data_IF_251213510631
#
_entry.id   IF_251213510631
#
_cell.length_a   1.000
_cell.length_b   1.000
_cell.length_c   1.000
_cell.angle_alpha   90.00
_cell.angle_beta   90.00
_cell.angle_gamma   90.00
#
_symmetry.space_group_name_H-M   'P 1'
#
loop_
_entity.id
_entity.type
_entity.pdbx_description
1 polymer ?
#
# COMPACT_ATOMS: atom_id res chain seq x y z
N UNK A 1 20.28 2.83 -16.85
CA UNK A 1 19.83 4.49 -16.39
C UNK A 1 20.26 4.42 -14.35
N UNK A 2 21.04 5.31 -14.09
CA UNK A 2 21.14 5.17 -13.03
C UNK A 2 20.19 5.31 -11.79
N UNK A 3 20.55 4.98 -10.77
CA UNK A 3 19.31 4.60 -9.72
C UNK A 3 18.65 6.32 -9.52
N UNK A 4 19.26 6.99 -9.28
CA UNK A 4 18.81 8.08 -9.12
C UNK A 4 17.68 9.42 -9.85
N UNK A 5 17.65 8.74 -11.15
CA UNK A 5 16.65 9.30 -12.21
C UNK A 5 15.51 8.29 -12.27
N UNK A 6 15.19 7.11 -11.85
CA UNK A 6 14.09 5.74 -11.65
C UNK A 6 12.57 6.75 -11.67
N UNK A 7 12.86 7.59 -10.28
CA UNK A 7 11.44 8.27 -10.48
C UNK A 7 11.08 8.99 -11.65
N UNK A 8 11.67 9.49 -12.68
CA UNK A 8 11.53 9.91 -14.15
C UNK A 8 10.78 9.21 -15.02
N UNK A 9 12.37 7.98 -15.10
CA UNK A 9 12.40 6.87 -15.92
C UNK A 9 10.78 6.30 -15.89
N UNK A 10 10.26 5.97 -14.37
CA UNK A 10 8.99 5.36 -13.96
C UNK A 10 7.57 6.24 -14.88
N UNK A 11 7.83 7.39 -14.57
CA UNK A 11 6.86 8.57 -15.07
C UNK A 11 6.86 8.33 -17.32
N UNK A 12 8.33 8.47 -17.48
CA UNK A 12 8.46 8.80 -18.78
C UNK A 12 8.24 7.09 -19.63
N UNK A 13 7.93 5.98 -18.76
CA UNK A 13 7.83 4.63 -19.39
C UNK A 13 6.49 4.85 -19.46
N UNK A 14 5.56 5.12 -18.38
CA UNK A 14 4.16 5.20 -17.95
C UNK A 14 3.31 5.62 -18.99
N UNK A 15 3.94 6.95 -19.08
CA UNK A 15 3.05 8.01 -19.90
C UNK A 15 3.06 7.22 -21.45
N UNK A 16 4.39 7.44 -21.93
CA UNK A 16 4.38 6.62 -23.29
C UNK A 16 4.01 5.28 -23.49
N UNK A 17 3.94 4.23 -22.42
CA UNK A 17 2.92 3.30 -22.84
C UNK A 17 1.49 3.22 -22.81
N UNK A 18 1.27 3.85 -21.81
CA UNK A 18 -0.06 4.35 -22.16
C UNK A 18 -0.72 5.36 -23.42
N UNK A 19 0.09 6.04 -23.60
CA UNK A 19 -0.70 6.78 -24.63
C UNK A 19 -0.39 6.25 -25.89
N UNK A 20 -0.03 4.99 -26.24
CA UNK A 20 -0.09 3.67 -27.09
C UNK A 20 -0.74 2.90 -27.01
N UNK A 21 -1.52 2.56 -25.52
CA UNK A 21 -2.63 1.32 -25.65
C UNK A 21 -1.70 0.24 -24.99
N UNK A 22 -0.08 0.56 -24.75
CA UNK A 22 0.59 -0.75 -24.56
C UNK A 22 1.12 -0.60 -22.85
N UNK A 23 0.39 -0.15 -21.72
CA UNK A 23 0.78 0.22 -20.79
C UNK A 23 0.84 -1.67 -19.89
N UNK A 24 -0.24 -2.50 -20.10
CA UNK A 24 -0.11 -3.71 -20.16
C UNK A 24 0.78 -4.17 -19.81
N UNK A 25 1.34 -4.26 -21.13
CA UNK A 25 2.56 -5.03 -21.77
C UNK A 25 3.85 -4.66 -20.92
N UNK A 26 4.02 -3.01 -20.71
CA UNK A 26 4.50 -2.87 -19.83
C UNK A 26 4.74 -3.06 -18.44
N UNK A 27 3.56 -2.88 -17.57
CA UNK A 27 3.54 -3.45 -15.91
C UNK A 27 3.61 -5.27 -15.91
N UNK A 28 3.28 -6.21 -17.10
CA UNK A 28 3.56 -7.52 -17.23
C UNK A 28 4.92 -7.35 -16.71
N UNK A 29 5.60 -6.90 -18.10
CA UNK A 29 7.43 -7.20 -18.18
C UNK A 29 8.02 -6.95 -16.84
N UNK A 30 7.49 -5.51 -16.56
CA UNK A 30 8.30 -4.95 -15.28
C UNK A 30 7.56 -5.91 -13.55
N UNK A 31 6.34 -6.39 -13.25
CA UNK A 31 6.25 -6.98 -11.96
C UNK A 31 6.32 -8.54 -12.39
N UNK A 32 6.48 -8.88 -13.18
CA UNK A 32 7.16 -10.65 -14.11
C UNK A 32 8.87 -10.24 -13.46
N UNK A 33 8.99 -9.78 -13.84
CA UNK A 33 10.79 -9.46 -13.64
C UNK A 33 10.92 -9.63 -12.34
N UNK A 34 10.45 -8.27 -11.65
CA UNK A 34 10.63 -8.32 -9.91
C UNK A 34 10.02 -9.08 -9.15
N UNK A 35 9.12 -10.37 -9.55
CA UNK A 35 8.49 -11.52 -8.79
C UNK A 35 9.91 -12.75 -9.11
N UNK A 36 10.36 -12.92 -10.67
CA UNK A 36 11.53 -13.61 -10.97
C UNK A 36 12.81 -13.37 -9.55
N UNK A 37 12.87 -12.44 -9.78
CA UNK A 37 13.98 -11.62 -8.36
C UNK A 37 13.75 -11.95 -7.10
N UNK A 38 12.34 -11.79 -6.72
CA UNK A 38 12.61 -11.63 -5.46
C UNK A 38 12.16 -12.96 -4.83
N UNK A 39 13.18 -12.81 -3.64
CA UNK A 39 13.75 -14.07 -2.47
C UNK A 39 12.40 -14.91 -1.73
N UNK A 40 11.32 -13.96 -1.15
CA UNK A 40 9.66 -13.98 -0.85
C UNK A 40 9.24 -13.44 -1.12
N UNK A 41 7.86 -13.76 -1.10
CA UNK A 41 6.52 -12.83 -1.49
C UNK A 41 6.70 -11.75 -0.30
N UNK A 42 7.04 -12.14 0.64
CA UNK A 42 7.19 -11.18 1.78
C UNK A 42 7.87 -9.88 1.50
N UNK A 43 8.79 -9.65 0.34
CA UNK A 43 10.33 -8.70 0.19
C UNK A 43 9.38 -7.93 -1.02
N UNK A 44 8.79 -8.72 -2.14
CA UNK A 44 8.08 -8.39 -3.27
C UNK A 44 7.36 -6.82 -3.33
N UNK A 45 7.92 -6.06 -3.96
CA UNK A 45 7.83 -4.85 -4.08
C UNK A 45 7.92 -3.40 -2.71
N UNK A 46 7.94 -4.10 -1.46
CA UNK A 46 9.18 -3.23 -0.47
C UNK A 46 10.03 -3.12 -0.91
N UNK A 47 10.93 -2.98 -1.63
CA UNK A 47 12.05 -2.43 -1.83
C UNK A 47 11.92 -0.97 -3.09
N UNK A 48 12.95 0.07 -3.17
CA UNK A 48 12.62 0.67 -4.30
C UNK A 48 13.15 0.63 -5.27
N UNK A 49 12.81 -0.33 -6.07
CA UNK A 49 12.77 -1.13 -7.85
C UNK A 49 12.14 0.29 -8.44
N UNK A 50 13.28 -0.02 -10.00
CA UNK A 50 11.68 0.43 -10.88
C UNK A 50 10.40 -0.18 -10.77
N UNK A 51 10.57 -1.26 -10.81
CA UNK A 51 9.09 -2.26 -10.68
C UNK A 51 8.02 -1.09 -9.65
N UNK A 52 8.43 -1.22 -8.60
CA UNK A 52 8.13 -0.51 -7.34
C UNK A 52 7.59 1.29 -7.86
N UNK A 53 8.09 1.62 -7.94
CA UNK A 53 8.49 3.03 -8.70
C UNK A 53 7.22 3.06 -9.57
N UNK A 54 7.32 2.85 -10.24
CA UNK A 54 6.14 2.56 -11.93
C UNK A 54 4.80 1.88 -11.39
N UNK A 55 4.86 1.18 -9.99
CA UNK A 55 3.13 0.87 -9.62
C UNK A 55 3.04 2.00 -9.12
N UNK A 56 3.42 2.45 -7.76
CA UNK A 56 3.10 3.75 -7.43
C UNK A 56 3.08 5.13 -8.24
N UNK A 57 4.07 5.38 -9.56
CA UNK A 57 3.45 6.40 -10.46
C UNK A 57 1.87 5.74 -11.02
N UNK A 58 1.56 4.76 -11.48
CA UNK A 58 0.56 4.16 -11.51
C UNK A 58 -0.50 4.65 -10.95
N UNK A 59 -0.62 3.95 -9.47
CA UNK A 59 -1.30 4.15 -8.19
C UNK A 59 -1.53 6.12 -8.39
N UNK A 60 -0.50 6.83 -8.32
CA UNK A 60 -1.03 8.03 -7.95
C UNK A 60 -1.40 8.66 -9.66
N UNK A 61 -1.29 8.68 -10.92
CA UNK A 61 -1.99 8.79 -11.59
C UNK A 61 -3.03 8.41 -11.97
N UNK A 62 -3.61 7.58 -11.72
CA UNK A 62 -5.21 6.70 -12.14
C UNK A 62 -6.20 6.80 -10.41
N UNK A 63 -4.85 7.02 -9.37
CA UNK A 63 -6.15 6.96 -8.27
C UNK A 63 -5.77 8.21 -7.62
N UNK A 64 -5.52 9.25 -7.59
CA UNK A 64 -5.70 10.54 -6.48
C UNK A 64 -6.61 11.36 -6.92
N UNK A 65 -7.20 11.80 -7.45
CA UNK A 65 -9.32 11.44 -7.36
C UNK A 65 -9.88 10.24 -6.39
N UNK A 66 -9.69 9.04 -7.06
CA UNK A 66 -10.55 8.38 -5.82
C UNK A 66 -9.92 8.62 -4.67
N UNK A 67 -8.36 8.59 -4.00
CA UNK A 67 -8.29 8.80 -2.56
C UNK A 67 -8.63 9.78 -2.52
N UNK A 68 -8.59 11.10 -3.37
CA UNK A 68 -9.05 12.23 -2.84
C UNK A 68 -10.48 12.41 -2.46
N UNK A 69 -11.33 11.85 -2.92
CA UNK A 69 -13.08 11.53 -2.75
C UNK A 69 -13.32 10.66 -1.60
N UNK A 70 -12.42 9.53 -1.17
CA UNK A 70 -12.45 9.04 -0.44
C UNK A 70 -12.17 9.49 1.16
N UNK A 71 -11.21 10.02 1.16
CA UNK A 71 -10.42 10.43 2.51
C UNK A 71 -10.56 11.76 2.60
N UNK A 72 -10.50 12.86 2.05
CA UNK A 72 -10.57 14.10 2.16
C UNK A 72 -12.40 14.02 3.28
N UNK A 73 -13.18 13.77 2.92
CA UNK A 73 -14.76 13.83 3.94
C UNK A 73 -14.27 13.07 5.17
N UNK A 74 -13.38 12.25 5.23
CA UNK A 74 -12.85 11.47 6.81
C UNK A 74 -12.45 12.27 7.37
N UNK A 75 -11.05 12.88 6.73
CA UNK A 75 -10.47 13.62 7.27
C UNK A 75 -10.55 15.04 7.83
N UNK A 76 -11.77 15.58 7.07
CA UNK A 76 -12.47 16.77 7.32
C UNK A 76 -12.85 16.22 8.69
N UNK A 77 -13.80 15.59 8.89
CA UNK A 77 -14.80 14.99 10.28
C UNK A 77 -13.67 14.91 11.38
N UNK A 78 -11.95 14.40 11.60
CA UNK A 78 -11.44 13.80 12.13
C UNK A 78 -11.21 15.24 12.91
N UNK A 79 -10.58 16.16 11.35
CA UNK A 79 -9.64 17.91 12.23
C UNK A 79 -11.36 18.75 12.35
N UNK A 80 -12.29 18.81 11.60
CA UNK A 80 -13.13 19.99 12.01
C UNK A 80 -14.75 19.81 13.26
N UNK A 81 -14.71 18.16 13.60
CA UNK A 81 -15.67 17.75 14.57
C UNK A 81 -15.68 17.49 16.38
N UNK A 82 -16.38 18.36 16.80
CA UNK A 82 -16.24 19.11 17.86
C UNK A 82 -15.72 17.69 18.66
N UNK A 83 -16.65 16.34 18.42
CA UNK A 83 -16.53 15.20 18.80
C UNK A 83 -14.43 14.48 19.25
N UNK A 84 -13.74 15.41 17.74
CA UNK A 84 -12.51 15.59 17.94
C UNK A 84 -11.33 16.49 18.38
N UNK A 85 -11.68 17.36 18.94
CA UNK A 85 -11.45 18.69 19.00
C UNK A 85 -10.05 18.57 20.30
N UNK A 86 -10.65 17.54 20.87
CA UNK A 86 -9.84 17.47 22.32
C UNK A 86 -9.49 15.70 21.99
N UNK A 87 -9.63 14.94 21.54
CA UNK A 87 -9.04 13.59 21.17
C UNK A 87 -7.50 13.66 20.87
N UNK A 88 -6.72 12.40 21.98
CA UNK A 88 -5.55 12.08 21.75
C UNK A 88 -6.12 10.73 21.35
N UNK A 89 -4.42 10.17 20.73
CA UNK A 89 -4.49 8.98 19.69
C UNK A 89 -3.04 8.22 20.50
N UNK A 90 -2.41 8.88 21.78
CA UNK A 90 -1.48 8.99 22.19
C UNK A 90 -1.19 7.19 23.00
N UNK A 91 -0.20 5.98 22.15
CA UNK A 91 -0.77 4.73 22.90
C UNK A 91 0.15 4.07 23.15
N UNK A 92 1.47 5.24 23.07
CA UNK A 92 2.87 4.83 23.89
C UNK A 92 2.80 5.32 25.27
N UNK A 93 3.08 4.68 25.97
CA UNK A 93 3.22 5.08 27.91
C UNK A 93 3.97 5.54 28.21
N UNK A 94 4.92 5.69 27.45
CA UNK A 94 6.58 6.53 27.50
C UNK A 94 6.05 8.41 27.06
N UNK A 95 5.19 8.04 26.57
CA UNK A 95 4.53 9.66 25.72
C UNK A 95 3.54 10.31 26.26
N UNK A 96 3.07 9.54 27.08
CA UNK A 96 1.76 9.88 27.34
C UNK A 96 1.65 10.96 28.55
N UNK A 97 0.93 11.95 28.20
CA UNK A 97 0.32 13.07 28.84
C UNK A 97 -0.24 12.83 30.18
N UNK A 98 0.12 13.58 31.74
CA UNK A 98 -0.31 12.59 32.79
C UNK A 98 -1.91 12.68 32.62
N UNK A 99 -2.32 13.58 32.20
CA UNK A 99 -3.91 14.27 32.34
C UNK A 99 -5.07 13.24 31.38
N UNK A 100 -3.72 12.33 30.43
CA UNK A 100 -4.58 11.52 29.26
C UNK A 100 -4.71 10.20 29.75
N UNK A 101 -5.94 9.25 29.35
CA UNK A 101 -5.74 7.80 30.02
C UNK A 101 -5.35 6.83 28.24
N UNK A 102 -4.89 6.42 28.56
CA UNK A 102 -4.41 5.03 27.79
C UNK A 102 -5.32 4.87 27.14
N UNK A 103 -6.16 4.31 27.82
CA UNK A 103 -7.54 3.04 27.36
C UNK A 103 -8.52 3.69 26.82
N UNK A 104 -8.34 5.39 26.84
CA UNK A 104 -9.48 6.48 25.81
C UNK A 104 -8.47 6.12 24.86
N UNK A 105 -7.10 6.63 24.81
CA UNK A 105 -6.58 7.27 23.39
C UNK A 105 -6.46 6.06 22.48
N UNK A 106 -6.32 4.62 23.28
CA UNK A 106 -6.56 3.51 22.29
C UNK A 106 -7.76 3.43 21.79
N UNK A 107 -9.27 3.57 22.26
CA UNK A 107 -10.54 3.45 22.24
C UNK A 107 -10.41 4.14 20.91
N UNK A 108 -9.93 5.71 20.90
CA UNK A 108 -10.17 6.61 19.90
C UNK A 108 -9.04 6.05 18.66
N UNK A 109 -8.20 5.82 18.82
CA UNK A 109 -7.70 4.84 17.91
C UNK A 109 -8.29 4.40 17.02
N UNK A 110 -8.83 3.34 17.63
CA UNK A 110 -9.07 2.00 17.20
C UNK A 110 -10.65 2.40 16.38
N UNK A 111 -11.54 3.00 17.13
CA UNK A 111 -12.86 3.73 16.40
C UNK A 111 -12.59 4.44 15.12
N UNK A 112 -11.59 5.32 15.28
CA UNK A 112 -10.76 6.11 13.88
C UNK A 112 -10.11 5.40 12.77
N UNK A 113 -9.61 4.15 13.22
CA UNK A 113 -8.97 3.00 12.32
C UNK A 113 -10.00 2.07 11.32
N UNK A 114 -11.33 1.88 12.67
CA UNK A 114 -12.45 1.58 12.14
C UNK A 114 -13.09 2.05 10.76
N UNK A 115 -13.80 3.32 11.07
CA UNK A 115 -14.17 4.09 10.35
C UNK A 115 -13.64 4.24 8.81
N UNK A 116 -11.86 4.89 8.80
CA UNK A 116 -11.64 5.07 7.73
C UNK A 116 -11.01 2.80 6.88
N UNK A 117 -11.06 2.17 7.37
CA UNK A 117 -10.73 1.25 6.65
C UNK A 117 -12.06 0.85 6.73
N UNK A 118 -13.74 0.73 6.96
CA UNK A 118 -14.36 0.06 6.31
C UNK A 118 -14.72 1.12 5.67
N UNK A 119 -14.28 2.68 5.19
CA UNK A 119 -14.70 3.58 3.94
C UNK A 119 -13.47 2.76 3.15
N UNK A 120 -12.50 2.35 3.03
CA UNK A 120 -11.99 1.73 2.04
C UNK A 120 -12.19 0.15 1.49
N UNK A 121 -12.72 -0.85 2.21
CA UNK A 121 -13.57 -1.53 1.74
C UNK A 121 -14.81 -1.37 0.96
N UNK A 122 -15.39 -0.36 1.90
CA UNK A 122 -17.26 -0.41 1.25
C UNK A 122 -16.62 0.77 -0.41
N UNK A 123 -15.87 0.79 -0.60
CA UNK A 123 -15.26 1.71 -1.78
C UNK A 123 -14.98 0.79 -3.22
N UNK A 124 -15.59 -0.43 -2.76
CA UNK A 124 -15.26 -1.33 -3.78
C UNK A 124 -15.56 -1.51 -5.44
N UNK A 125 -16.66 -0.51 -5.04
CA UNK A 125 -17.24 -0.05 -6.89
C UNK A 125 -17.02 1.29 -7.55
N UNK A 126 -16.70 2.48 -6.71
CA UNK A 126 -16.36 3.40 -6.98
C UNK A 126 -14.32 3.52 -7.49
N UNK A 127 -13.50 1.84 -7.10
CA UNK A 127 -12.65 1.71 -7.31
C UNK A 127 -12.36 2.12 -8.94
N UNK A 128 -11.41 3.03 -9.33
CA UNK A 128 -10.82 3.19 -11.01
C UNK A 128 -10.53 1.93 -11.60
N UNK A 129 -10.97 1.29 -13.11
CA UNK A 129 -10.55 0.44 -13.61
C UNK A 129 -9.41 1.17 -13.82
N UNK A 130 -8.93 1.54 -14.27
CA UNK A 130 -6.88 1.35 -14.48
C UNK A 130 -6.85 1.20 -13.38
N UNK A 131 -6.72 1.26 -12.16
CA UNK A 131 -6.42 1.09 -11.17
C UNK A 131 -6.43 -0.44 -11.27
N UNK A 132 -8.05 -1.17 -11.00
CA UNK A 132 -8.41 -2.41 -11.52
C UNK A 132 -7.30 -3.39 -12.20
N UNK A 133 -6.66 -3.03 -13.02
CA UNK A 133 -5.88 -3.74 -14.30
C UNK A 133 -4.88 -3.32 -13.73
N UNK A 134 -4.21 -2.47 -12.88
CA UNK A 134 -2.52 -2.63 -12.70
C UNK A 134 -2.99 -3.77 -11.10
N UNK A 135 -3.68 -3.60 -10.85
CA UNK A 135 -3.99 -4.80 -9.41
C UNK A 135 -4.02 -5.98 -9.90
N UNK A 136 -5.09 -6.54 -10.93
CA UNK A 136 -5.19 -7.23 -11.75
C UNK A 136 -3.72 -8.09 -12.74
N UNK A 137 -3.17 -6.98 -13.01
CA UNK A 137 -1.75 -7.42 -13.95
C UNK A 137 -0.78 -8.06 -12.91
N UNK A 138 -0.93 -6.81 -11.55
CA UNK A 138 -0.28 -7.21 -10.57
C UNK A 138 -0.38 -8.73 -9.92
N UNK A 139 -1.63 -9.10 -9.10
CA UNK A 139 -2.18 -10.80 -9.23
C UNK A 139 -1.38 -11.73 -10.38
N UNK A 140 -1.94 -11.56 -11.34
CA UNK A 140 -1.65 -12.27 -12.65
C UNK A 140 0.21 -12.23 -12.41
N UNK A 141 0.85 -11.34 -12.62
CA UNK A 141 2.39 -11.68 -12.46
C UNK A 141 2.65 -12.45 -11.47
N UNK A 142 2.30 -12.42 -10.12
CA UNK A 142 2.73 -13.42 -9.42
C UNK A 142 1.65 -14.66 -8.57
N UNK A 143 1.36 -15.06 -9.89
CA UNK A 143 0.08 -16.06 -10.16
C UNK A 143 1.08 -17.03 -11.53
N UNK A 144 0.80 -16.16 -12.68
CA UNK A 144 1.93 -16.49 -13.37
C UNK A 144 3.66 -17.46 -13.89
N UNK A 145 4.54 -16.40 -12.43
CA UNK A 145 5.23 -17.14 -11.93
C UNK A 145 4.78 -18.80 -11.59
N UNK A 146 4.48 -19.02 -11.22
CA UNK A 146 3.48 -20.60 -11.70
C UNK A 146 3.78 -21.07 -12.78
N UNK A 147 2.88 -20.88 -14.07
CA UNK A 147 3.26 -21.58 -14.98
C UNK A 147 3.85 -21.43 -15.97
N UNK A 148 5.50 -20.33 -15.97
CA UNK A 148 6.14 -20.74 -17.25
C UNK A 148 7.39 -22.05 -16.59
N UNK A 149 6.97 -22.31 -15.20
CA UNK A 149 8.03 -23.72 -14.57
C UNK A 149 7.42 -24.67 -15.36
N UNK A 150 6.04 -25.18 -15.60
CA UNK A 150 5.62 -26.31 -15.64
C UNK A 150 5.96 -26.57 -17.21
N UNK A 151 6.84 -26.17 -18.08
CA UNK A 151 6.91 -26.37 -19.35
C UNK A 151 8.52 -26.77 -19.90
N UNK A 152 8.88 -26.58 -18.90
CA UNK A 152 10.86 -26.42 -19.29
C UNK A 152 11.05 -27.43 -18.03
N UNK A 153 10.15 -28.52 -18.26
CA UNK A 153 10.93 -29.99 -17.54
C UNK A 153 10.87 -30.85 -18.41
N UNK A 154 11.54 -30.63 -19.95
CA UNK A 154 11.97 -31.91 -20.28
C UNK A 154 13.69 -31.41 -20.84
N UNK A 155 14.50 -31.78 -20.80
CA UNK A 155 16.54 -31.92 -20.49
C UNK A 155 16.95 -30.86 -19.83
N UNK A 156 17.16 -31.11 -18.67
CA UNK A 156 18.52 -31.36 -18.83
C UNK A 156 18.52 -31.70 -16.52
N UNK A 157 19.11 -32.69 -16.51
CA UNK A 157 19.58 -33.45 -15.28
C UNK A 157 20.47 -32.26 -14.13
N UNK A 158 20.05 -32.64 -13.18
CA UNK A 158 21.03 -32.24 -11.81
C UNK A 158 21.91 -30.59 -11.71
N UNK A 159 20.59 -29.92 -10.91
CA UNK A 159 20.42 -28.93 -9.50
C UNK A 159 19.68 -29.07 -8.84
N UNK A 160 19.66 -29.56 -7.55
CA UNK A 160 18.88 -29.56 -6.75
C UNK A 160 18.58 -27.85 -6.28
N UNK A 161 17.26 -27.56 -6.86
CA UNK A 161 16.50 -26.70 -6.32
C UNK A 161 15.15 -26.84 -6.22
N UNK A 162 14.71 -27.34 -5.38
CA UNK A 162 13.10 -27.48 -4.95
C UNK A 162 12.62 -25.56 -5.22
N UNK A 163 12.32 -25.34 -6.37
CA UNK A 163 11.08 -24.24 -7.03
C UNK A 163 10.12 -24.49 -6.80
N UNK A 164 9.24 -24.85 -5.94
CA UNK A 164 7.84 -25.25 -5.46
C UNK A 164 7.47 -24.06 -6.31
N UNK A 165 5.97 -23.90 -6.49
CA UNK A 165 4.92 -23.34 -6.97
C UNK A 165 4.98 -22.16 -5.96
N UNK A 166 5.78 -20.69 -6.85
CA UNK A 166 6.23 -19.74 -5.36
C UNK A 166 5.41 -19.23 -4.75
N UNK A 167 4.12 -18.89 -4.89
CA UNK A 167 3.25 -18.33 -4.01
C UNK A 167 1.83 -18.50 -4.08
N UNK A 168 1.41 -19.84 -4.54
CA UNK A 168 -0.66 -20.06 -4.57
C UNK A 168 -1.09 -19.23 -3.58
N UNK A 169 -0.82 -19.75 -2.44
CA UNK A 169 -1.60 -19.24 -1.41
C UNK A 169 -2.10 -17.85 -0.83
N UNK A 170 -0.87 -16.87 -1.48
CA UNK A 170 -1.05 -15.66 -0.76
C UNK A 170 -0.76 -14.80 -1.96
N UNK A 171 -1.29 -14.89 -3.29
CA UNK A 171 -1.04 -13.70 -4.58
C UNK A 171 -1.78 -11.94 -3.84
N UNK A 172 -3.24 -12.58 -3.50
CA UNK A 172 -3.65 -11.41 -3.40
C UNK A 172 -2.97 -10.67 -1.75
N UNK A 173 -2.77 -11.49 -1.09
CA UNK A 173 -1.86 -10.51 0.31
C UNK A 173 -1.14 -9.42 -0.31
N UNK A 174 -0.37 -9.90 -1.76
CA UNK A 174 0.68 -9.10 -2.54
C UNK A 174 0.54 -8.02 -2.97
N UNK A 175 -0.94 -7.97 -3.29
CA UNK A 175 -1.38 -6.81 -3.87
C UNK A 175 -1.84 -5.56 -3.23
N UNK A 176 -2.49 -6.63 -1.74
CA UNK A 176 -3.30 -5.61 -0.82
C UNK A 176 -1.97 -5.18 -0.25
N UNK A 177 -0.65 -5.80 0.28
CA UNK A 177 0.04 -5.34 1.29
C UNK A 177 0.93 -4.32 0.18
N UNK A 178 1.00 -4.07 -0.80
CA UNK A 178 1.27 -3.20 -1.71
C UNK A 178 0.86 -1.74 -2.00
N UNK A 179 -0.87 -2.25 -1.97
CA UNK A 179 -1.52 -1.02 -2.31
C UNK A 179 -2.10 -0.44 -1.59
N UNK A 180 -2.09 -1.02 -0.01
CA UNK A 180 -1.82 -0.07 1.21
C UNK A 180 -0.70 0.44 1.43
N UNK A 181 0.69 -0.11 1.32
CA UNK A 181 2.11 0.63 1.19
C UNK A 181 2.23 1.65 0.31
N UNK A 182 2.10 1.64 -0.40
CA UNK A 182 2.66 2.60 -1.75
C UNK A 182 1.48 3.63 -2.29
N UNK A 183 0.15 3.63 -1.63
CA UNK A 183 -0.77 4.11 -2.58
C UNK A 183 -1.62 4.98 -1.33
N UNK A 184 -1.94 3.56 -0.16
CA UNK A 184 -3.16 4.21 0.61
C UNK A 184 -2.38 4.64 1.87
N UNK A 185 -1.87 4.03 2.96
CA UNK A 185 -0.78 4.79 3.52
C UNK A 185 -0.30 6.08 3.39
N UNK A 186 0.83 6.26 2.87
CA UNK A 186 1.35 7.37 2.32
C UNK A 186 0.40 8.57 2.42
N UNK A 187 -1.12 8.31 1.46
CA UNK A 187 -1.81 9.41 1.34
C UNK A 187 -2.33 9.66 2.98
N UNK A 188 -2.99 8.59 3.80
CA UNK A 188 -2.92 8.53 5.04
C UNK A 188 -2.38 9.79 5.87
N UNK A 189 -0.87 9.26 5.84
CA UNK A 189 -0.02 10.19 6.36
C UNK A 189 0.12 10.99 6.39
N UNK A 190 0.19 11.75 5.29
CA UNK A 190 0.78 12.71 4.61
C UNK A 190 -0.33 13.38 3.87
N UNK A 191 -1.38 13.47 4.08
CA UNK A 191 -2.56 14.01 3.37
C UNK A 191 -2.71 15.33 2.44
N UNK A 192 -1.86 16.24 3.11
CA UNK A 192 -1.49 17.76 2.53
C UNK A 192 -0.47 17.52 1.23
N UNK A 193 0.16 16.32 1.88
CA UNK A 193 1.53 16.24 0.70
C UNK A 193 0.94 15.08 -0.97
N UNK A 194 -0.12 14.90 -0.46
CA UNK A 194 -1.04 14.21 -1.14
C UNK A 194 -2.04 14.96 -2.26
N UNK A 195 -2.30 16.05 -1.63
CA UNK A 195 -3.04 17.26 -2.35
C UNK A 195 -4.40 16.61 -2.19
N UNK A 196 -4.70 15.90 -0.60
CA UNK A 196 -5.93 15.72 -0.30
C UNK A 196 -6.53 16.92 0.08
N UNK A 197 -5.94 17.33 1.26
CA UNK A 197 -6.00 18.49 2.62
C UNK A 197 -5.57 19.67 2.06
N UNK A 198 -5.93 20.76 1.99
CA UNK A 198 -5.50 22.05 1.59
C UNK A 198 -4.72 22.75 2.39
N UNK A 199 -4.40 22.33 3.50
CA UNK A 199 -3.23 22.27 4.94
C UNK A 199 -2.74 21.04 5.98
N UNK A 200 -2.00 21.15 6.25
CA UNK A 200 -1.09 20.29 7.55
C UNK A 200 -2.57 19.89 8.57
N UNK A 201 -3.03 18.27 8.95
CA UNK A 201 -3.46 18.49 10.03
C UNK A 201 -2.56 19.18 11.25
N UNK A 202 -3.43 18.63 12.37
CA UNK A 202 -2.54 19.64 13.54
C UNK A 202 -2.20 18.19 14.19
N UNK A 203 -0.85 18.54 15.00
CA UNK A 203 0.28 17.45 15.11
C UNK A 203 -0.33 16.06 15.75
N UNK A 204 -1.41 16.24 16.59
CA UNK A 204 -2.14 15.59 17.32
C UNK A 204 -2.94 14.50 16.54
N UNK A 205 -3.57 15.14 15.58
CA UNK A 205 -4.24 14.01 14.14
C UNK A 205 -2.96 13.70 13.29
N UNK A 206 -2.16 14.34 13.17
CA UNK A 206 -0.65 13.40 12.61
C UNK A 206 -0.32 12.37 12.83
N UNK A 207 -0.40 12.43 14.33
CA UNK A 207 0.13 11.22 15.15
C UNK A 207 -0.81 10.04 15.45
N UNK A 208 -2.25 10.75 15.71
CA UNK A 208 -2.87 9.57 15.17
C UNK A 208 -2.81 8.72 13.87
N UNK A 209 -2.88 9.57 12.29
CA UNK A 209 -3.14 8.74 11.17
C UNK A 209 -2.17 8.36 10.97
N UNK A 210 -0.45 8.48 11.97
CA UNK A 210 0.42 8.04 11.61
C UNK A 210 0.44 6.44 11.96
N UNK A 211 -0.33 6.51 13.38
CA UNK A 211 -0.57 5.31 14.21
C UNK A 211 -1.48 3.94 13.66
N UNK A 212 -2.75 5.00 13.24
CA UNK A 212 -3.15 3.94 12.35
C UNK A 212 -2.77 3.66 11.07
N UNK A 213 -1.75 4.14 10.03
CA UNK A 213 -1.44 3.59 8.54
C UNK A 213 -0.72 2.16 9.45
N UNK A 214 -0.29 1.77 10.65
CA UNK A 214 0.18 1.36 11.03
C UNK A 214 -0.20 -0.11 11.01
N UNK A 215 -1.14 0.30 11.88
CA UNK A 215 -2.45 -0.81 11.89
C UNK A 215 -3.33 -1.66 10.83
N UNK A 216 -3.58 -0.58 9.56
CA UNK A 216 -3.69 -0.71 8.53
C UNK A 216 -2.98 -1.62 7.82
N UNK A 217 -1.46 -0.99 8.11
CA UNK A 217 -0.66 -1.99 7.61
C UNK A 217 -0.45 -3.53 7.81
N UNK A 218 -0.74 -3.42 9.58
CA UNK A 218 -0.42 -4.71 9.90
C UNK A 218 -1.87 -5.73 9.36
N UNK A 219 -2.73 -4.90 9.07
CA UNK A 219 -3.99 -5.75 8.55
C UNK A 219 -3.66 -6.14 7.45
N UNK A 220 -3.40 -5.36 5.87
CA UNK A 220 -3.10 -5.52 4.64
C UNK A 220 -1.81 -6.55 4.73
N UNK A 221 -0.82 -6.86 5.65
CA UNK A 221 0.29 -7.77 5.17
C UNK A 221 -0.35 -8.86 6.10
N UNK A 222 -1.40 -9.12 6.51
CA UNK A 222 -2.12 -10.58 7.38
C UNK A 222 -0.73 -10.98 8.93
N UNK A 223 0.15 -9.76 9.20
CA UNK A 223 0.74 -10.00 10.22
C UNK A 223 0.40 -9.40 11.53
N UNK A 224 0.44 -9.78 12.69
CA UNK A 224 0.15 -9.17 14.43
C UNK A 224 1.22 -8.41 14.22
N UNK A 225 1.41 -7.43 15.19
CA UNK A 225 2.48 -6.29 15.81
C UNK A 225 3.38 -7.42 17.00
N UNK A 226 4.91 -7.29 16.32
CA UNK A 226 5.81 -8.06 17.18
C UNK A 226 6.60 -7.23 17.88
N UNK A 227 6.71 -6.24 17.18
CA UNK A 227 8.07 -5.41 17.59
C UNK A 227 7.92 -4.09 18.84
N UNK A 228 7.10 -3.22 18.43
CA UNK A 228 6.33 -2.90 19.49
C UNK A 228 5.45 -2.71 20.31
N UNK A 229 5.71 -3.24 21.52
CA UNK A 229 5.05 -3.27 22.64
C UNK A 229 3.40 -2.62 22.62
N UNK A 230 3.73 -1.35 22.73
CA UNK A 230 2.56 -0.49 23.09
C UNK A 230 1.54 -0.92 21.44
N UNK A 231 1.83 -1.50 19.80
CA UNK A 231 1.04 -1.62 19.74
C UNK A 231 0.28 -3.04 19.51
N UNK A 232 1.06 -3.99 20.14
CA UNK A 232 0.29 -5.29 20.90
C UNK A 232 -0.85 -5.03 21.35
#
# INVERSE_FOLDING_TARGET
>A
VPCSQWDELARVLVTLFDSRHLLYQLLWNMFSKEVELADSMQTLFRGNSLASKIMTFCFKVYGANYLQKLLDPLLRIVITSSDWQHVSFEVDPTRLEQSESLEENQRNLLQMTEKFFHAIISSSSEFPPQLRSVCHCLYQATCHSLLNKATVKEKKENKKSVVSQRFPQNSIGAVGSAMFLRFINPAIVSPYEAGILDKKPPPRIERGLKLMSKILQSIANHVLFTKEEHMR
#
